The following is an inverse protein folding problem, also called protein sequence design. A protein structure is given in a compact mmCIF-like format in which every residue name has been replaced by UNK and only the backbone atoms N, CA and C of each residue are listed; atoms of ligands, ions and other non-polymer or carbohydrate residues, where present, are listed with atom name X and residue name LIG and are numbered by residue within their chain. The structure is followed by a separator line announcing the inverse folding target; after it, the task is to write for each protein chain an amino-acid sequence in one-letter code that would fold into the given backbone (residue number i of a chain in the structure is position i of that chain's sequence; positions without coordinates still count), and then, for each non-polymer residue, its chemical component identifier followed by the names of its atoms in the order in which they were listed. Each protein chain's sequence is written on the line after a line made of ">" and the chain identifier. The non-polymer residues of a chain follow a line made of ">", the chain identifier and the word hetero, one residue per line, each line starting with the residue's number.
data_IF_430632067524
#
_entry.id   IF_430632067524
#
_cell.length_a   1.000
_cell.length_b   1.000
_cell.length_c   1.000
_cell.angle_alpha   90.00
_cell.angle_beta   90.00
_cell.angle_gamma   90.00
#
_symmetry.space_group_name_H-M   'P 1'
#
loop_
_entity.id
_entity.type
_entity.pdbx_description
1 polymer ?
#
# COMPACT_ATOMS: atom_id res chain seq x y z
N UNK A 1 -11.14 -2.25 -6.66
CA UNK A 1 -10.93 -4.16 -6.16
C UNK A 1 -12.31 -4.85 -6.29
N UNK A 2 -13.35 -4.89 -6.28
CA UNK A 2 -14.47 -5.36 -7.21
C UNK A 2 -13.81 -5.71 -8.35
N UNK A 3 -13.55 -5.02 -9.52
CA UNK A 3 -13.35 -5.17 -10.88
C UNK A 3 -12.47 -5.86 -11.23
N UNK A 4 -11.08 -5.52 -10.06
CA UNK A 4 -9.87 -6.27 -10.01
C UNK A 4 -10.49 -7.84 -9.97
N UNK A 5 -11.11 -7.85 -8.96
CA UNK A 5 -11.43 -9.74 -8.40
C UNK A 5 -12.30 -9.91 -9.52
N UNK A 6 -13.11 -9.34 -10.58
CA UNK A 6 -14.18 -9.80 -11.40
C UNK A 6 -13.09 -10.42 -12.45
N UNK A 7 -11.87 -9.58 -12.88
CA UNK A 7 -11.55 -9.66 -13.75
C UNK A 7 -10.89 -11.46 -13.72
N UNK A 8 -10.30 -11.38 -12.26
CA UNK A 8 -9.50 -12.62 -12.59
C UNK A 8 -10.17 -13.89 -12.34
N UNK A 9 -11.70 -13.81 -11.70
CA UNK A 9 -12.73 -14.58 -11.98
C UNK A 9 -13.33 -15.02 -13.02
N UNK A 10 -13.25 -14.18 -13.99
CA UNK A 10 -13.59 -14.74 -15.78
C UNK A 10 -12.17 -15.67 -16.15
N UNK A 11 -10.96 -15.52 -15.70
CA UNK A 11 -9.92 -16.18 -15.74
C UNK A 11 -10.23 -17.86 -15.70
N UNK A 12 -10.59 -17.80 -14.19
CA UNK A 12 -10.13 -19.11 -13.39
C UNK A 12 -11.30 -18.60 -12.60
N UNK A 13 -12.73 -20.06 -11.95
CA UNK A 13 -13.01 -19.75 -10.85
C UNK A 13 -12.52 -19.58 -9.75
N UNK A 14 -11.55 -19.80 -9.30
CA UNK A 14 -10.98 -19.95 -8.13
C UNK A 14 -9.05 -19.26 -8.67
N UNK A 15 -9.29 -18.00 -8.38
CA UNK A 15 -7.85 -17.16 -8.21
C UNK A 15 -7.11 -17.71 -7.51
N UNK A 16 -5.93 -17.99 -8.12
CA UNK A 16 -4.24 -17.93 -7.28
C UNK A 16 -4.41 -16.95 -6.40
N UNK A 17 -4.39 -17.07 -4.72
CA UNK A 17 -4.30 -16.49 -3.72
C UNK A 17 -3.46 -15.35 -4.23
N UNK A 18 -1.84 -16.07 -3.83
CA UNK A 18 -0.54 -14.96 -4.65
C UNK A 18 -0.57 -14.00 -5.62
N UNK A 19 -1.63 -14.35 -6.71
CA UNK A 19 -1.68 -13.76 -8.24
C UNK A 19 -2.73 -12.71 -7.65
N UNK A 20 -3.93 -12.95 -6.92
CA UNK A 20 -4.47 -12.14 -7.06
C UNK A 20 -3.78 -11.04 -6.20
N UNK A 21 -3.28 -11.30 -4.86
CA UNK A 21 -2.81 -10.12 -4.08
C UNK A 21 -1.81 -9.01 -4.69
N UNK A 22 -1.04 -9.69 -6.13
CA UNK A 22 -0.61 -8.99 -7.04
C UNK A 22 -1.54 -7.70 -7.70
N UNK A 23 -2.59 -8.40 -8.07
CA UNK A 23 -3.73 -7.88 -8.99
C UNK A 23 -3.79 -6.40 -7.93
N UNK A 24 -4.36 -6.91 -6.57
CA UNK A 24 -5.39 -6.18 -5.57
C UNK A 24 -4.22 -4.72 -4.99
N UNK A 25 -3.11 -5.12 -4.86
CA UNK A 25 -2.10 -4.16 -4.70
C UNK A 25 -1.95 -2.78 -5.57
N UNK A 26 -2.07 -2.98 -6.86
CA UNK A 26 -1.86 -2.15 -7.85
C UNK A 26 -3.29 -1.28 -7.33
N UNK A 27 -4.24 -1.82 -7.11
CA UNK A 27 -5.82 -0.79 -6.70
C UNK A 27 -5.20 -0.09 -5.87
N UNK A 28 -4.19 -0.32 -4.53
CA UNK A 28 -4.34 0.38 -3.27
C UNK A 28 -2.95 1.02 -3.44
N UNK A 29 -2.47 1.13 -4.94
CA UNK A 29 -1.32 1.88 -4.59
C UNK A 29 -1.99 3.27 -5.92
N UNK A 30 -2.62 2.95 -6.50
CA UNK A 30 -3.72 3.70 -7.27
C UNK A 30 -4.37 4.95 -6.06
N UNK A 31 -5.20 4.21 -5.02
CA UNK A 31 -5.71 5.15 -4.40
C UNK A 31 -4.66 5.81 -3.42
N UNK A 32 -3.93 5.27 -3.24
CA UNK A 32 -2.98 6.61 -1.88
C UNK A 32 -2.50 7.23 -3.19
N UNK A 33 -1.95 6.88 -3.78
CA UNK A 33 -1.45 7.89 -5.22
C UNK A 33 -2.56 9.39 -5.41
N UNK A 34 -3.81 8.67 -5.77
CA UNK A 34 -4.69 9.65 -5.31
C UNK A 34 -5.30 10.79 -4.53
N UNK A 35 -5.33 9.78 -3.36
CA UNK A 35 -5.17 10.34 -2.30
C UNK A 35 -4.28 12.06 -2.02
N UNK A 36 -2.67 11.29 -1.66
CA UNK A 36 -2.01 12.44 -2.03
C UNK A 36 -2.05 13.22 -3.33
N UNK A 37 -2.47 13.64 -3.99
CA UNK A 37 -2.51 14.34 -5.40
C UNK A 37 -3.54 15.19 -4.57
N UNK A 38 -4.62 14.68 -4.15
CA UNK A 38 -6.00 15.76 -3.88
C UNK A 38 -5.51 16.31 -2.71
N UNK A 39 -4.59 15.84 -1.75
CA UNK A 39 -4.08 16.77 -0.50
C UNK A 39 -3.42 17.75 -0.91
N UNK A 40 -2.29 17.27 -1.92
CA UNK A 40 -1.62 18.41 -2.53
C UNK A 40 -2.39 19.54 -3.05
N UNK A 41 -3.31 19.15 -3.90
CA UNK A 41 -4.47 20.59 -4.70
C UNK A 41 -5.21 21.22 -3.42
N UNK A 42 -5.22 20.39 -2.31
CA UNK A 42 -5.29 21.22 -1.55
C UNK A 42 -4.82 22.46 -0.66
N UNK A 43 -3.60 22.50 -0.96
CA UNK A 43 -2.27 22.77 -0.29
C UNK A 43 -1.64 22.25 0.89
N UNK A 44 -1.93 20.97 1.13
CA UNK A 44 -1.38 20.16 1.78
C UNK A 44 -0.40 19.12 1.11
N UNK A 45 1.21 19.45 1.83
CA UNK A 45 1.53 18.38 1.16
C UNK A 45 1.69 17.27 1.81
N UNK A 46 1.94 16.13 0.62
CA UNK A 46 1.66 14.92 0.91
C UNK A 46 2.80 13.97 0.10
N UNK A 47 3.13 12.59 0.75
CA UNK A 47 3.76 11.86 0.01
C UNK A 47 2.90 10.45 0.36
N UNK A 48 3.51 9.07 -0.40
CA UNK A 48 2.62 8.33 -0.95
C UNK A 48 4.09 7.13 -0.62
N UNK A 49 3.35 5.96 0.00
CA UNK A 49 4.28 4.76 0.05
C UNK A 49 3.85 3.65 -0.15
N UNK A 50 4.19 2.58 -0.90
CA UNK A 50 3.83 1.35 -0.81
C UNK A 50 4.48 0.38 0.63
N UNK A 51 4.18 -0.25 0.59
CA UNK A 51 4.84 -1.10 1.80
C UNK A 51 6.15 -1.25 1.70
N UNK A 52 6.65 -1.82 0.64
CA UNK A 52 8.46 -2.43 0.30
C UNK A 52 8.97 -1.18 0.83
N UNK A 53 8.37 -0.11 0.06
CA UNK A 53 9.11 1.44 0.15
C UNK A 53 9.54 1.65 1.54
N UNK A 54 8.60 1.31 2.72
CA UNK A 54 8.75 1.48 3.86
C UNK A 54 9.25 0.44 4.84
N UNK A 55 9.41 -0.56 4.10
CA UNK A 55 10.45 -1.61 4.49
C UNK A 55 9.74 -2.71 5.83
N UNK A 56 8.60 -2.42 5.81
CA UNK A 56 7.89 -2.82 7.09
C UNK A 56 8.14 -5.17 6.87
N UNK A 57 8.92 -5.35 7.52
CA UNK A 57 9.59 -7.03 8.19
C UNK A 57 8.31 -6.96 9.38
N UNK A 58 7.95 -8.70 8.78
CA UNK A 58 7.04 -9.34 9.48
C UNK A 58 7.55 -11.05 9.83
N UNK A 59 7.59 -11.81 10.66
CA UNK A 59 7.70 -12.94 11.02
C UNK A 59 6.87 -13.48 9.91
N UNK A 60 7.42 -15.08 10.08
CA UNK A 60 6.82 -15.71 9.01
C UNK A 60 5.43 -16.74 9.13
N UNK A 61 5.03 -16.14 10.31
CA UNK A 61 4.20 -16.94 11.00
C UNK A 61 2.63 -16.14 10.17
N UNK A 62 2.10 -17.25 8.86
CA UNK A 62 1.21 -16.68 7.78
C UNK A 62 -0.14 -16.13 8.39
N UNK A 63 -0.83 -16.57 9.22
CA UNK A 63 -1.65 -16.08 10.13
C UNK A 63 -1.71 -15.37 10.78
N UNK A 64 -0.52 -15.50 11.80
CA UNK A 64 -0.38 -14.75 13.11
C UNK A 64 0.76 -13.65 12.85
N UNK A 65 1.12 -13.38 12.06
CA UNK A 65 2.46 -12.44 11.42
C UNK A 65 2.30 -11.40 12.11
N UNK A 66 3.49 -11.07 12.90
CA UNK A 66 4.33 -10.03 13.72
C UNK A 66 4.98 -9.10 12.44
N UNK A 67 4.43 -7.30 13.23
CA UNK A 67 5.58 -6.59 12.30
C UNK A 67 6.82 -6.35 13.70
N UNK A 68 7.92 -7.03 13.15
CA UNK A 68 9.13 -6.99 13.95
C UNK A 68 9.94 -5.88 13.59
N UNK A 69 10.00 -4.95 12.68
CA UNK A 69 10.69 -3.64 12.25
C UNK A 69 9.73 -2.83 11.15
N UNK A 70 10.12 -1.57 11.24
CA UNK A 70 9.61 -0.47 10.14
C UNK A 70 10.55 0.26 9.91
N UNK A 71 11.36 -0.10 8.57
CA UNK A 71 12.27 1.42 8.50
C UNK A 71 11.82 2.15 8.46
N UNK A 72 11.79 3.46 8.98
CA UNK A 72 10.81 4.63 8.86
C UNK A 72 11.75 5.73 8.48
N UNK A 73 13.00 5.91 8.68
CA UNK A 73 13.93 6.92 7.99
C UNK A 73 13.32 8.04 6.86
N UNK A 74 12.67 7.42 5.79
CA UNK A 74 12.00 8.53 5.05
C UNK A 74 11.03 9.02 5.60
N UNK A 75 10.04 8.22 6.46
CA UNK A 75 8.74 8.63 7.37
C UNK A 75 9.17 9.96 8.12
N UNK A 76 9.64 9.70 8.99
CA UNK A 76 10.40 10.39 9.22
C UNK A 76 10.74 11.55 9.40
N UNK A 77 11.58 12.02 7.51
CA UNK A 77 12.05 12.87 7.29
C UNK A 77 10.72 13.88 6.60
N UNK A 78 9.53 12.73 6.12
CA UNK A 78 8.60 13.66 5.51
C UNK A 78 7.48 14.56 6.59
N UNK A 79 7.58 14.00 7.74
CA UNK A 79 7.15 13.98 8.86
C UNK A 79 7.59 15.43 9.22
N UNK A 80 8.79 15.42 9.84
CA UNK A 80 9.59 16.61 9.91
C UNK A 80 9.33 17.77 9.13
N UNK A 81 9.13 17.27 7.81
CA UNK A 81 9.14 18.73 7.11
C UNK A 81 7.83 18.70 6.83
N UNK A 82 6.78 18.53 7.45
CA UNK A 82 5.40 18.90 7.39
C UNK A 82 4.24 17.85 6.37
N UNK A 83 5.02 16.93 5.82
CA UNK A 83 4.39 16.49 4.89
C UNK A 83 2.89 15.22 5.56
N UNK A 84 2.27 15.11 5.08
CA UNK A 84 1.27 14.26 5.19
C UNK A 84 1.51 12.85 4.85
N UNK A 85 2.04 11.97 5.40
CA UNK A 85 2.53 10.46 5.04
C UNK A 85 0.95 9.71 4.48
N UNK A 86 1.02 8.82 3.47
CA UNK A 86 -0.10 7.86 3.39
C UNK A 86 0.86 6.90 2.79
N UNK A 87 0.22 5.59 3.70
CA UNK A 87 0.76 4.53 3.19
C UNK A 87 -0.05 3.17 3.12
N UNK A 88 0.02 2.57 2.07
CA UNK A 88 -0.59 1.30 1.64
C UNK A 88 -0.49 0.30 2.33
N UNK A 89 -1.68 -0.56 3.04
CA UNK A 89 -1.67 -1.84 3.97
C UNK A 89 -1.46 -2.76 3.16
#
# INVERSE_FOLDING_TARGET
>A
TNRLIGLANQIMEQPVPRELDVMVSTGEQVTIALLSMALIKRGVPAVSYTGNQVRILTDSAHTKARILHIDDTHIRADLKAGRVVVVAG
#
